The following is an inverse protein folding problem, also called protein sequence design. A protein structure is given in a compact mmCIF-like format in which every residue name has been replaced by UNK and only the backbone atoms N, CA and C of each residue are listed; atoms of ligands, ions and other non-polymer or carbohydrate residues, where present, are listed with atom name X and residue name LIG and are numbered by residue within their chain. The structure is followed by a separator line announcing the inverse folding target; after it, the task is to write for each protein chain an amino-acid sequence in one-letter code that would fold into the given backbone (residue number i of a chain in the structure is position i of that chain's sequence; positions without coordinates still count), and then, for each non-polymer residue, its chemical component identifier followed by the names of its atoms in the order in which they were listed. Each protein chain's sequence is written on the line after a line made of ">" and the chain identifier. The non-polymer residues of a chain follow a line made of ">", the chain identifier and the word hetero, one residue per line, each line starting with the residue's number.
data_IF_164410369837
#
_entry.id   IF_164410369837
#
_cell.length_a   1.000
_cell.length_b   1.000
_cell.length_c   1.000
_cell.angle_alpha   90.00
_cell.angle_beta   90.00
_cell.angle_gamma   90.00
#
_symmetry.space_group_name_H-M   'P 1'
#
loop_
_entity.id
_entity.type
_entity.pdbx_description
1 polymer ?
#
# COMPACT_ATOMS: atom_id res chain seq x y z
N UNK A 1 0.85 -18.23 13.55
CA UNK A 1 -0.72 -18.46 13.01
C UNK A 1 -1.48 -18.10 11.84
N UNK A 2 -1.79 -16.80 11.20
CA UNK A 2 -2.23 -15.85 10.28
C UNK A 2 -0.70 -16.52 8.93
N UNK A 3 0.51 -16.35 8.96
CA UNK A 3 1.13 -16.10 7.75
C UNK A 3 1.14 -17.76 8.02
N UNK A 4 1.15 -18.68 8.87
CA UNK A 4 0.74 -20.50 8.67
C UNK A 4 -0.35 -20.72 7.86
N UNK A 5 -1.46 -20.01 8.20
CA UNK A 5 -2.52 -20.46 7.16
C UNK A 5 -2.54 -19.77 6.31
N UNK A 6 -1.55 -18.56 5.61
CA UNK A 6 -1.41 -18.46 4.65
C UNK A 6 -0.69 -19.01 3.52
N UNK A 7 0.67 -19.47 4.09
CA UNK A 7 1.61 -20.56 3.71
C UNK A 7 0.56 -22.22 3.13
N UNK A 8 -0.57 -22.11 4.17
CA UNK A 8 -1.19 -23.55 4.18
C UNK A 8 -2.08 -23.54 2.46
N UNK A 9 -2.40 -22.48 2.94
CA UNK A 9 -3.62 -22.23 1.35
C UNK A 9 -2.79 -21.78 -0.17
N UNK A 10 -1.25 -21.12 -0.05
CA UNK A 10 -0.54 -21.50 -1.19
C UNK A 10 -0.41 -22.73 -1.25
N UNK A 11 -0.18 -23.96 -0.77
CA UNK A 11 0.32 -25.57 -0.80
C UNK A 11 -1.02 -25.54 -1.30
N UNK A 12 -1.94 -25.87 -0.64
CA UNK A 12 -3.11 -26.58 -0.87
C UNK A 12 -4.02 -25.85 -2.02
N UNK A 13 -3.38 -24.94 -2.57
CA UNK A 13 -3.98 -24.07 -3.64
C UNK A 13 -2.79 -24.38 -4.84
N UNK A 14 -1.80 -24.78 -4.67
CA UNK A 14 -0.58 -25.35 -5.28
C UNK A 14 0.14 -23.85 -6.57
N UNK A 15 -0.30 -23.16 -5.36
CA UNK A 15 0.24 -21.76 -5.75
C UNK A 15 2.23 -21.38 -5.99
N UNK A 16 2.64 -21.63 -7.06
CA UNK A 16 4.01 -22.19 -7.23
C UNK A 16 4.65 -20.42 -7.08
N UNK A 17 3.93 -19.32 -6.84
CA UNK A 17 3.90 -17.70 -7.54
C UNK A 17 3.96 -17.14 -6.34
N UNK A 18 3.56 -17.56 -5.38
CA UNK A 18 3.11 -16.60 -4.01
C UNK A 18 3.84 -17.15 -2.78
N UNK A 19 4.20 -16.45 -1.77
CA UNK A 19 4.30 -16.61 -0.47
C UNK A 19 4.43 -15.79 0.96
N UNK A 20 4.00 -16.61 1.01
CA UNK A 20 3.34 -15.28 2.99
C UNK A 20 4.74 -15.18 3.82
N UNK A 21 4.44 -13.94 4.22
CA UNK A 21 5.92 -13.82 5.15
C UNK A 21 5.69 -12.48 6.49
N UNK A 22 5.83 -13.28 7.70
CA UNK A 22 5.59 -12.67 8.94
C UNK A 22 6.76 -11.02 8.90
N UNK A 23 6.35 -9.71 8.38
CA UNK A 23 7.66 -8.92 8.25
C UNK A 23 6.14 -7.71 8.11
N UNK A 24 7.30 -6.36 9.00
CA UNK A 24 6.33 -5.38 9.05
C UNK A 24 6.88 -4.77 7.63
N UNK A 25 5.96 -3.84 7.17
CA UNK A 25 6.18 -3.05 6.17
C UNK A 25 6.93 -1.99 5.50
N UNK A 26 7.05 -1.09 6.80
CA UNK A 26 8.36 -0.20 7.17
C UNK A 26 9.93 -1.07 7.47
N UNK A 27 10.43 -1.80 7.82
CA UNK A 27 11.20 -2.73 7.75
C UNK A 27 11.61 -3.64 6.17
N UNK A 28 10.57 -4.28 5.40
CA UNK A 28 10.60 -4.11 4.29
C UNK A 28 10.88 -3.10 3.19
N UNK A 29 10.19 -2.00 3.48
CA UNK A 29 10.14 -0.70 2.79
C UNK A 29 11.67 0.33 2.41
N UNK A 30 12.70 -0.30 3.93
CA UNK A 30 13.80 0.37 4.56
C UNK A 30 14.39 -0.60 3.73
N UNK A 31 14.79 -1.61 3.83
CA UNK A 31 15.89 -2.45 2.88
C UNK A 31 15.53 -3.76 2.05
N UNK A 32 14.62 -4.34 2.71
CA UNK A 32 15.07 -5.74 1.78
C UNK A 32 13.96 -5.71 0.63
N UNK A 33 12.84 -5.33 0.48
CA UNK A 33 12.18 -4.98 -0.94
C UNK A 33 12.12 -3.89 -1.25
N UNK A 34 12.87 -2.49 -0.87
CA UNK A 34 12.85 -1.50 -1.56
C UNK A 34 13.07 -1.49 -3.11
N UNK A 35 12.08 -0.43 -3.72
CA UNK A 35 12.11 -0.31 -5.14
C UNK A 35 11.91 -1.82 -5.95
N UNK A 36 11.36 -2.58 -5.48
CA UNK A 36 11.41 -4.30 -6.03
C UNK A 36 9.95 -4.37 -6.43
N UNK A 37 9.16 -3.90 -6.07
CA UNK A 37 7.70 -4.33 -6.63
C UNK A 37 7.25 -3.55 -7.79
N UNK A 38 6.73 -4.06 -8.90
CA UNK A 38 5.50 -3.17 -9.61
C UNK A 38 4.63 -2.89 -9.11
N UNK A 39 3.66 -3.49 -8.59
CA UNK A 39 2.69 -3.28 -7.88
C UNK A 39 2.53 -3.66 -6.23
N UNK A 40 2.12 -2.69 -5.56
CA UNK A 40 1.92 -2.62 -3.88
C UNK A 40 0.06 -2.75 -3.81
N UNK A 41 -0.59 -3.48 -2.90
CA UNK A 41 -1.85 -3.55 -2.67
C UNK A 41 -2.21 -3.59 -1.39
N UNK A 42 -3.11 -2.72 -1.08
CA UNK A 42 -3.19 -2.81 0.74
C UNK A 42 -4.73 -2.13 0.63
N UNK A 43 -5.60 -3.02 1.71
CA UNK A 43 -6.73 -3.10 2.04
C UNK A 43 -6.78 -2.93 3.32
N UNK A 44 -7.74 -1.78 4.22
CA UNK A 44 -8.09 -1.75 5.56
C UNK A 44 -6.72 -1.51 6.72
N UNK A 45 -5.82 -1.12 6.20
CA UNK A 45 -4.49 -0.88 6.91
C UNK A 45 -4.41 0.11 7.79
N UNK A 46 -4.65 1.38 7.41
CA UNK A 46 -4.79 3.14 8.01
C UNK A 46 -5.42 3.92 6.92
N UNK A 47 -4.96 4.97 7.19
CA UNK A 47 -5.11 6.52 6.80
C UNK A 47 -4.50 6.48 5.40
N UNK A 48 -4.54 7.10 4.63
CA UNK A 48 -3.97 6.97 2.85
C UNK A 48 -2.54 7.11 3.32
N UNK A 49 -2.18 8.74 4.08
CA UNK A 49 -0.76 8.85 4.43
C UNK A 49 0.06 7.76 4.54
N UNK A 50 -0.67 7.34 5.55
CA UNK A 50 0.54 5.98 6.05
C UNK A 50 0.64 5.54 5.51
N UNK A 51 -0.58 4.93 4.40
CA UNK A 51 -0.10 3.55 3.65
C UNK A 51 0.59 4.15 2.39
N UNK A 52 0.54 5.49 2.33
CA UNK A 52 1.74 5.98 1.07
C UNK A 52 3.18 5.96 1.88
N UNK A 53 3.75 5.60 2.54
CA UNK A 53 4.69 5.90 2.98
C UNK A 53 5.02 4.52 3.78
N UNK A 54 4.62 4.09 3.48
CA UNK A 54 3.94 2.04 4.30
C UNK A 54 4.44 1.45 2.58
N UNK A 55 3.94 1.92 1.46
CA UNK A 55 3.82 1.08 0.12
C UNK A 55 4.80 1.84 -0.70
N UNK A 56 5.10 3.17 -1.08
CA UNK A 56 5.97 4.09 -1.96
C UNK A 56 7.10 3.01 -1.85
N UNK A 57 8.20 3.34 -0.96
CA UNK A 57 9.09 2.83 -1.05
C UNK A 57 9.68 1.72 -1.29
N UNK A 58 8.57 0.40 -1.38
CA UNK A 58 8.77 -0.36 -1.54
C UNK A 58 8.50 -1.45 -3.45
N UNK A 59 7.86 0.18 -4.40
CA UNK A 59 7.69 0.50 -5.42
C UNK A 59 8.74 0.47 -6.17
N UNK A 60 8.81 -0.27 -7.66
CA UNK A 60 9.67 0.35 -8.48
C UNK A 60 9.46 2.06 -8.79
N UNK A 61 10.29 2.68 -9.39
CA UNK A 61 9.58 4.06 -10.46
C UNK A 61 9.04 3.33 -11.66
N UNK A 62 7.61 4.03 -11.41
CA UNK A 62 6.67 3.11 -12.52
C UNK A 62 5.38 2.46 -11.74
N UNK A 63 6.30 2.02 -10.70
CA UNK A 63 5.22 1.33 -9.84
C UNK A 63 3.95 1.82 -9.51
N UNK A 64 2.83 1.11 -9.45
CA UNK A 64 1.94 1.28 -8.92
C UNK A 64 1.30 0.44 -7.39
N UNK A 65 0.65 1.72 -6.67
CA UNK A 65 0.31 1.70 -5.47
C UNK A 65 -1.80 1.49 -5.50
N UNK A 66 -2.19 0.32 -5.17
CA UNK A 66 -3.32 0.23 -5.09
C UNK A 66 -3.94 0.15 -3.73
N UNK A 67 -4.97 1.28 -3.46
CA UNK A 67 -5.79 1.54 -2.17
C UNK A 67 -7.07 0.75 -2.41
N UNK A 68 -7.57 0.05 -1.81
CA UNK A 68 -8.77 -0.59 -1.59
C UNK A 68 -9.49 0.23 -0.35
N UNK A 69 -10.48 0.97 -1.03
CA UNK A 69 -11.19 1.96 0.12
C UNK A 69 -12.58 1.69 -0.02
N UNK A 70 -13.44 2.11 1.38
CA UNK A 70 -14.93 1.83 1.25
C UNK A 70 -15.54 3.33 0.91
N UNK A 71 -16.54 3.71 1.02
CA UNK A 71 -17.06 4.97 0.91
C UNK A 71 -16.47 6.45 0.79
N UNK A 72 -15.84 6.15 1.91
CA UNK A 72 -15.19 7.50 2.49
C UNK A 72 -14.12 7.68 1.87
N UNK A 73 -13.90 8.67 0.92
CA UNK A 73 -12.07 9.56 0.33
C UNK A 73 -11.48 10.57 1.24
N UNK A 74 -12.34 11.05 1.94
CA UNK A 74 -12.28 12.25 2.82
C UNK A 74 -10.76 12.01 3.08
N UNK A 75 -10.02 11.41 3.40
CA UNK A 75 -8.23 10.80 3.26
C UNK A 75 -7.45 10.72 2.57
N UNK A 76 -7.99 10.62 1.71
CA UNK A 76 -7.67 10.73 0.16
C UNK A 76 -7.26 12.02 -0.46
N UNK A 77 -8.10 13.36 -0.09
CA UNK A 77 -7.58 14.28 -0.51
C UNK A 77 -6.84 15.01 0.41
N UNK A 78 -6.31 14.14 2.18
CA UNK A 78 -5.34 14.96 2.50
C UNK A 78 -4.24 14.46 2.98
N UNK A 79 -4.42 13.16 1.42
CA UNK A 79 -2.40 12.87 1.41
C UNK A 79 -1.93 13.43 0.97
N UNK A 80 -2.18 14.60 0.32
CA UNK A 80 -1.16 15.25 -0.78
C UNK A 80 0.12 15.79 -0.24
N UNK A 81 0.58 15.91 0.88
CA UNK A 81 1.94 16.43 1.16
C UNK A 81 2.56 14.78 1.43
N UNK A 82 1.77 13.41 1.71
CA UNK A 82 2.63 12.47 1.44
C UNK A 82 2.48 11.97 0.29
N UNK A 83 2.09 12.67 -0.95
CA UNK A 83 2.50 12.72 -2.61
C UNK A 83 3.52 12.69 -2.67
N UNK A 84 3.94 14.26 -1.84
CA UNK A 84 5.13 14.88 -2.67
C UNK A 84 5.98 14.49 -2.28
N UNK A 85 5.66 14.46 -0.66
CA UNK A 85 7.51 13.84 0.01
C UNK A 85 7.62 12.23 -0.53
N UNK A 86 6.95 11.76 -1.09
CA UNK A 86 7.14 9.95 -1.36
C UNK A 86 7.78 10.14 -2.38
N UNK A 87 7.38 11.10 -3.77
CA UNK A 87 7.66 11.43 -5.31
C UNK A 87 6.44 10.39 -5.56
N UNK A 88 5.23 10.28 -5.05
CA UNK A 88 4.26 9.71 -5.91
C UNK A 88 3.01 10.43 -6.16
N UNK A 89 2.18 9.91 -6.89
CA UNK A 89 1.40 10.60 -7.53
C UNK A 89 0.19 9.88 -7.79
N UNK A 90 -1.50 10.58 -7.44
CA UNK A 90 -2.68 9.84 -7.24
C UNK A 90 -3.24 10.02 -8.69
N UNK A 91 -3.04 8.84 -9.73
CA UNK A 91 -3.68 8.78 -11.14
C UNK A 91 -4.92 8.67 -11.43
N UNK A 92 -5.53 7.95 -10.79
CA UNK A 92 -6.51 6.51 -11.17
C UNK A 92 -7.68 6.79 -9.70
N UNK A 93 -9.13 7.16 -10.04
CA UNK A 93 -9.89 6.71 -8.35
C UNK A 93 -10.93 6.30 -9.28
N UNK A 94 -11.50 4.98 -8.97
CA UNK A 94 -12.66 3.96 -9.40
C UNK A 94 -13.29 3.83 -8.33
N UNK A 95 -14.93 4.39 -9.22
CA UNK A 95 -15.58 3.78 -8.22
C UNK A 95 -16.49 2.83 -8.86
N UNK A 96 -17.13 1.93 -7.83
CA UNK A 96 -17.98 1.02 -8.23
C UNK A 96 -18.98 0.65 -6.71
N UNK A 97 -20.47 -0.08 -7.26
CA UNK A 97 -21.02 -1.03 -6.02
C UNK A 97 -20.90 -2.17 -6.22
N UNK A 98 -21.05 -2.90 -4.83
CA UNK A 98 -20.72 -3.89 -5.04
C UNK A 98 -22.04 -4.61 -5.10
N UNK A 99 -22.35 -5.75 -5.87
CA UNK A 99 -23.56 -6.59 -6.11
C UNK A 99 -24.23 -7.26 -4.64
N UNK A 100 -25.18 -7.23 -4.49
CA UNK A 100 -26.67 -6.83 -3.33
C UNK A 100 -26.19 -6.22 -2.20
N UNK A 101 -26.44 -5.34 -3.09
CA UNK A 101 -26.81 -3.44 -2.31
C UNK A 101 -25.34 -3.36 -1.27
N UNK A 102 -24.18 -3.94 -1.08
CA UNK A 102 -23.28 -4.14 0.02
C UNK A 102 -22.52 -3.17 -0.21
N UNK A 103 -22.68 -1.70 -0.90
CA UNK A 103 -22.80 -0.30 -1.09
C UNK A 103 -21.19 -0.04 -1.67
N UNK A 104 -20.88 1.05 -2.16
CA UNK A 104 -19.95 1.57 -2.71
C UNK A 104 -18.28 1.30 -2.21
N UNK A 105 -17.92 1.14 -3.28
CA UNK A 105 -16.19 1.26 -2.88
C UNK A 105 -15.64 1.97 -4.03
N UNK A 106 -14.03 2.03 -3.72
CA UNK A 106 -13.42 2.70 -3.89
C UNK A 106 -11.70 2.13 -4.73
N UNK A 107 -11.32 2.13 -5.54
CA UNK A 107 -9.95 1.91 -5.50
C UNK A 107 -9.35 3.23 -6.38
N UNK A 108 -8.06 3.95 -5.45
CA UNK A 108 -7.39 4.83 -5.53
C UNK A 108 -5.82 4.14 -5.94
N UNK A 109 -5.44 4.73 -7.32
CA UNK A 109 -4.06 4.24 -7.59
C UNK A 109 -2.98 5.38 -7.62
N UNK A 110 -1.89 4.97 -7.11
CA UNK A 110 -0.83 6.03 -6.75
C UNK A 110 0.33 5.51 -7.79
N UNK A 111 1.20 6.41 -8.48
CA UNK A 111 2.07 5.94 -9.74
C UNK A 111 3.48 6.25 -8.27
N UNK A 112 4.47 5.50 -8.48
CA UNK A 112 5.52 6.39 -8.22
C UNK A 112 6.05 6.99 -9.63
N UNK A 113 6.55 8.44 -8.90
CA UNK A 113 7.16 8.93 -10.42
C UNK A 113 8.81 9.21 -9.93
N UNK A 114 9.40 8.96 -9.16
CA UNK A 114 10.64 9.28 -8.68
C UNK A 114 11.29 8.55 -7.76
N UNK A 115 12.44 8.18 -7.03
CA UNK A 115 13.06 6.98 -6.20
C UNK A 115 12.57 7.98 -5.27
N UNK A 116 11.91 7.42 -3.84
CA UNK A 116 11.37 7.96 -2.58
C UNK A 116 12.59 8.09 -1.93
N UNK A 117 12.99 9.29 -1.48
CA UNK A 117 14.03 9.58 -0.49
C UNK A 117 14.51 8.88 0.71
N UNK A 118 15.49 8.56 1.15
CA UNK A 118 15.82 7.79 1.91
C UNK A 118 15.85 7.87 3.33
N UNK A 119 15.45 8.68 3.70
CA UNK A 119 14.67 9.00 4.51
C UNK A 119 13.41 8.07 4.94
N UNK A 120 12.94 8.04 4.15
CA UNK A 120 11.42 7.10 4.05
C UNK A 120 11.85 5.57 3.80
N UNK A 121 10.52 4.81 4.42
CA UNK A 121 9.99 4.83 5.71
C UNK A 121 10.67 5.54 6.78
N UNK A 122 9.79 5.86 7.53
CA UNK A 122 10.20 6.05 9.12
C UNK A 122 9.89 5.09 9.75
N UNK A 123 10.30 4.89 11.07
CA UNK A 123 9.63 4.02 11.90
C UNK A 123 8.33 3.87 12.12
N UNK A 124 7.91 2.99 12.26
CA UNK A 124 6.17 2.73 12.57
C UNK A 124 5.16 3.80 13.46
N UNK A 125 6.06 3.92 14.74
CA UNK A 125 5.84 5.03 15.88
C UNK A 125 6.10 6.87 15.50
N UNK A 126 6.57 6.81 14.61
CA UNK A 126 7.07 7.82 13.85
C UNK A 126 5.60 8.43 12.69
N UNK A 127 5.60 7.44 12.09
CA UNK A 127 4.47 7.71 10.94
C UNK A 127 3.03 7.45 11.56
N UNK A 128 2.91 6.65 12.66
CA UNK A 128 2.09 7.04 13.49
C UNK A 128 1.12 8.06 14.16
N UNK A 129 2.54 8.54 14.87
CA UNK A 129 1.87 10.02 15.55
C UNK A 129 2.16 10.83 14.64
N UNK A 130 3.34 11.67 13.96
CA UNK A 130 3.19 12.18 12.65
C UNK A 130 3.44 11.97 11.61
N UNK A 131 2.01 11.31 10.90
CA UNK A 131 1.42 10.88 9.58
C UNK A 131 2.27 12.61 8.63
N UNK A 132 2.70 11.93 7.05
CA UNK A 132 2.75 12.68 6.43
C UNK A 132 1.81 13.94 5.79
#
# INVERSE_FOLDING_TARGET
>A
KRVDFLNFAVSELSLKNAKAKHLRAEEAGEKLLRGSADVVVARAVGQTNILLELSIPLLKKHGIFINYKGKDLSDVETAKTAEAALNAKKTEVFNFCLPFDVGERNIVVYEKIEDTPKIYPRKFGTIKKNPL
#
